data_IF_285785399346
#
_entry.id   IF_285785399346
#
_cell.length_a   1.000
_cell.length_b   1.000
_cell.length_c   1.000
_cell.angle_alpha   90.00
_cell.angle_beta   90.00
_cell.angle_gamma   90.00
#
_symmetry.space_group_name_H-M   'P 1'
#
loop_
_entity.id
_entity.type
_entity.pdbx_description
1 polymer ?
#
# COMPACT_ATOMS: atom_id res chain seq x y z
N UNK A 1 4.88 18.28 21.84
CA UNK A 1 5.87 17.24 22.33
C UNK A 1 5.51 15.96 22.11
N UNK A 2 6.42 15.55 21.61
CA UNK A 2 6.46 14.02 21.45
C UNK A 2 6.33 12.72 22.33
N UNK A 3 5.36 12.40 22.01
CA UNK A 3 5.19 11.13 23.71
C UNK A 3 4.68 10.12 23.16
N UNK A 4 5.34 8.92 23.60
CA UNK A 4 4.95 7.49 22.94
C UNK A 4 3.24 6.91 23.66
N UNK A 5 2.84 6.14 22.97
CA UNK A 5 2.08 4.94 23.52
C UNK A 5 2.41 4.26 24.53
N UNK A 6 3.55 3.54 24.48
CA UNK A 6 4.23 2.73 25.32
C UNK A 6 5.85 3.58 25.89
N UNK A 7 5.55 4.24 27.22
CA UNK A 7 6.88 4.54 27.52
C UNK A 7 7.83 4.19 26.91
N UNK A 8 9.12 4.85 26.39
CA UNK A 8 10.40 4.82 26.31
C UNK A 8 10.18 3.47 24.62
N UNK A 9 9.01 3.43 24.50
CA UNK A 9 9.22 2.28 23.14
C UNK A 9 8.01 3.15 21.82
N UNK A 10 8.77 2.99 20.48
CA UNK A 10 8.26 3.64 19.62
C UNK A 10 8.27 2.77 17.93
N UNK A 11 6.91 2.17 17.83
CA UNK A 11 6.29 1.68 16.94
C UNK A 11 6.20 2.52 15.58
N UNK A 12 7.00 2.06 14.59
CA UNK A 12 7.51 2.96 13.58
C UNK A 12 7.05 2.19 12.15
N UNK A 13 6.10 2.38 11.31
CA UNK A 13 5.81 1.87 10.39
C UNK A 13 6.17 2.83 9.09
N UNK A 14 6.67 2.23 7.81
CA UNK A 14 7.17 3.29 6.77
C UNK A 14 6.67 1.50 5.48
N UNK A 15 6.67 3.42 4.50
CA UNK A 15 5.80 2.41 3.34
C UNK A 15 7.23 1.83 2.54
N UNK A 16 6.96 0.38 1.98
CA UNK A 16 8.03 0.50 1.08
C UNK A 16 8.01 0.60 -0.41
N UNK A 17 9.22 -0.18 -1.07
CA UNK A 17 9.13 0.17 -2.24
C UNK A 17 8.01 -1.19 -2.75
N UNK A 18 7.54 -0.94 -4.47
CA UNK A 18 6.60 -1.36 -5.44
C UNK A 18 8.33 -2.27 -6.52
N UNK A 19 8.12 -3.12 -6.14
CA UNK A 19 9.16 -4.46 -6.55
C UNK A 19 8.84 -4.83 -7.92
N UNK A 20 8.73 -3.77 -9.36
CA UNK A 20 8.94 -4.15 -10.31
C UNK A 20 9.89 -3.12 -11.20
N UNK A 21 10.20 -2.66 -10.38
CA UNK A 21 12.32 -1.75 -11.11
C UNK A 21 12.83 -1.54 -10.03
N UNK A 22 13.97 -1.29 -10.21
CA UNK A 22 14.85 -0.35 -9.13
C UNK A 22 14.60 0.85 -8.75
N UNK A 23 14.87 0.99 -7.10
CA UNK A 23 14.36 1.94 -7.05
C UNK A 23 15.34 2.99 -7.27
N UNK A 24 14.90 4.52 -7.66
CA UNK A 24 15.71 5.55 -8.21
C UNK A 24 15.90 6.60 -7.20
N UNK A 25 16.71 7.41 -7.47
CA UNK A 25 17.40 8.68 -5.93
C UNK A 25 16.52 9.00 -5.41
N UNK A 26 15.27 9.21 -6.48
CA UNK A 26 13.71 10.31 -5.76
C UNK A 26 13.47 9.11 -4.64
N UNK A 27 13.10 7.97 -4.86
CA UNK A 27 12.39 7.24 -4.01
C UNK A 27 13.57 6.74 -2.49
N UNK A 28 14.75 6.77 -2.87
CA UNK A 28 15.99 6.26 -1.79
C UNK A 28 16.29 7.84 -1.17
N UNK A 29 15.35 8.92 -1.15
CA UNK A 29 15.58 10.34 -0.66
C UNK A 29 14.99 9.67 0.47
N UNK A 30 13.08 9.06 0.50
CA UNK A 30 12.62 9.45 1.33
C UNK A 30 12.96 8.02 2.58
N UNK A 31 13.58 7.13 1.98
CA UNK A 31 13.87 5.64 2.93
C UNK A 31 15.13 6.03 3.92
N UNK A 32 16.35 7.47 3.17
CA UNK A 32 17.22 8.25 4.17
C UNK A 32 16.60 8.81 5.05
N UNK A 33 15.50 9.63 4.90
CA UNK A 33 14.82 10.41 6.02
C UNK A 33 14.05 9.69 7.11
N UNK A 34 13.88 8.44 6.63
CA UNK A 34 13.26 7.43 7.62
C UNK A 34 13.99 6.89 8.14
N UNK A 35 15.40 6.81 8.01
CA UNK A 35 15.91 5.72 8.45
C UNK A 35 17.02 6.71 9.56
N UNK A 36 17.36 8.27 9.27
CA UNK A 36 17.60 8.98 9.95
C UNK A 36 16.67 9.47 11.20
N UNK A 37 15.15 9.54 10.97
CA UNK A 37 14.38 9.66 11.97
C UNK A 37 14.65 7.76 12.78
N UNK A 38 14.55 6.86 12.16
CA UNK A 38 14.85 5.43 13.24
C UNK A 38 16.41 5.74 13.95
N UNK A 39 17.20 6.03 13.38
CA UNK A 39 18.46 6.04 14.23
C UNK A 39 18.36 7.20 15.33
N UNK A 40 17.51 8.52 14.93
CA UNK A 40 17.66 9.22 16.02
C UNK A 40 16.67 9.06 16.94
N UNK A 41 15.96 8.54 16.89
CA UNK A 41 15.03 7.98 18.19
C UNK A 41 15.52 7.01 18.97
N UNK A 42 16.38 6.25 18.39
CA UNK A 42 17.29 5.47 19.22
C UNK A 42 18.90 5.66 19.45
N UNK A 43 19.21 6.93 18.97
CA UNK A 43 20.16 7.34 19.99
C UNK A 43 19.62 8.33 20.80
N UNK A 44 18.56 8.96 20.86
CA UNK A 44 17.44 9.82 21.99
C UNK A 44 16.88 8.51 23.04
N UNK A 45 17.93 7.21 23.09
CA UNK A 45 17.18 5.99 24.07
C UNK A 45 16.08 5.56 24.68
N UNK A 46 15.14 5.87 22.62
CA UNK A 46 14.11 4.75 22.26
C UNK A 46 14.42 3.54 21.55
N UNK A 47 13.67 2.84 22.37
CA UNK A 47 13.57 1.42 21.64
C UNK A 47 12.41 1.62 20.58
N UNK A 48 12.66 1.45 19.74
CA UNK A 48 12.11 1.10 18.15
C UNK A 48 11.99 0.01 17.28
N UNK A 49 10.72 -0.53 16.70
CA UNK A 49 10.40 -1.69 16.15
C UNK A 49 10.05 -0.56 14.82
N UNK A 50 10.79 -0.92 13.89
CA UNK A 50 10.39 -0.63 12.63
C UNK A 50 9.76 -1.14 11.38
N UNK A 51 8.53 -1.23 11.22
CA UNK A 51 8.11 -1.77 10.09
C UNK A 51 8.08 -1.76 8.48
N UNK A 52 8.18 -2.15 7.53
CA UNK A 52 8.07 -1.85 6.14
C UNK A 52 7.20 -3.25 5.69
N UNK A 53 5.97 -2.85 4.53
CA UNK A 53 5.47 -3.31 3.54
C UNK A 53 6.62 -3.23 2.27
N UNK A 54 6.37 -4.75 1.32
CA UNK A 54 7.19 -4.24 0.20
C UNK A 54 5.80 -4.91 -0.86
N UNK A 55 5.38 -3.62 -1.43
CA UNK A 55 4.48 -4.00 -2.93
C UNK A 55 4.80 -5.09 -3.94
N UNK A 56 4.43 -6.31 -3.23
CA UNK A 56 4.72 -7.00 -4.48
C UNK A 56 2.98 -7.44 -5.14
N UNK A 57 2.07 -7.20 -4.99
CA UNK A 57 0.56 -7.31 -5.73
C UNK A 57 0.20 -5.80 -5.96
N UNK A 58 -0.77 -5.83 -7.51
CA UNK A 58 -2.05 -5.31 -7.25
C UNK A 58 -1.86 -3.60 -8.06
N UNK A 59 -0.08 -3.04 -8.21
CA UNK A 59 -0.17 -1.65 -8.58
C UNK A 59 -0.33 -1.54 -10.44
N UNK A 60 -1.17 -0.70 -10.86
CA UNK A 60 -1.46 -0.51 -12.06
C UNK A 60 -0.07 0.16 -12.84
N UNK A 61 0.47 0.57 -13.75
CA UNK A 61 1.34 1.46 -14.52
C UNK A 61 1.10 2.86 -15.04
N UNK A 62 -0.24 3.16 -14.82
CA UNK A 62 -0.73 4.41 -14.33
C UNK A 62 -1.65 4.55 -12.70
N UNK A 63 -0.76 5.95 -12.61
CA UNK A 63 -1.98 6.53 -11.64
C UNK A 63 -3.40 6.97 -11.99
N UNK A 64 -3.78 6.97 -13.23
CA UNK A 64 -4.77 7.47 -13.81
C UNK A 64 -5.71 6.06 -14.07
N UNK A 65 -5.78 4.97 -12.74
CA UNK A 65 -6.33 3.53 -12.60
C UNK A 65 -6.59 3.10 -14.17
N UNK A 66 -5.78 3.41 -15.11
CA UNK A 66 -5.80 3.40 -16.37
C UNK A 66 -4.35 2.00 -16.44
N UNK A 67 -4.19 0.74 -17.07
CA UNK A 67 -3.06 0.37 -17.84
C UNK A 67 -2.64 -0.98 -17.09
N UNK A 68 -2.09 -1.12 -17.90
CA UNK A 68 -0.98 -2.95 -17.53
C UNK A 68 -0.82 -3.29 -15.83
N UNK A 69 -0.60 -4.05 -15.12
CA UNK A 69 -0.42 -4.21 -13.81
C UNK A 69 1.38 -4.13 -14.28
N UNK A 70 1.58 -3.17 -13.34
CA UNK A 70 3.34 -3.10 -13.19
C UNK A 70 4.43 -4.55 -13.09
N UNK A 71 3.54 -5.02 -12.03
CA UNK A 71 4.99 -6.52 -12.04
C UNK A 71 4.22 -7.53 -13.29
N UNK A 72 3.27 -7.34 -13.85
CA UNK A 72 3.05 -8.31 -15.27
C UNK A 72 3.79 -7.83 -16.15
N UNK A 73 3.98 -6.48 -16.51
CA UNK A 73 4.77 -5.62 -17.17
C UNK A 73 6.69 -6.20 -17.14
N UNK A 74 6.64 -6.25 -15.84
CA UNK A 74 8.07 -6.39 -15.36
C UNK A 74 8.43 -7.50 -16.07
N UNK A 75 7.84 -8.74 -15.44
CA UNK A 75 7.74 -10.28 -15.45
C UNK A 75 7.80 -10.37 -16.99
N UNK A 76 7.19 -9.53 -18.18
CA UNK A 76 7.13 -9.85 -19.13
C UNK A 76 8.51 -9.48 -19.87
N UNK A 77 8.86 -8.27 -20.05
CA UNK A 77 9.81 -7.56 -19.84
C UNK A 77 11.51 -8.47 -19.96
N UNK A 78 10.90 -9.25 -18.53
CA UNK A 78 12.20 -10.01 -18.22
C UNK A 78 12.14 -11.52 -18.22
N UNK A 79 11.22 -12.12 -19.36
CA UNK A 79 10.63 -13.01 -19.18
C UNK A 79 10.68 -14.29 -17.61
N UNK A 80 10.32 -13.60 -16.78
CA UNK A 80 10.22 -14.56 -15.33
C UNK A 80 8.87 -14.15 -15.06
N UNK A 81 8.26 -14.99 -13.99
CA UNK A 81 6.93 -14.96 -13.39
C UNK A 81 7.18 -13.07 -12.12
N UNK A 82 5.98 -13.26 -11.59
CA UNK A 82 5.67 -12.21 -10.98
C UNK A 82 6.09 -12.18 -9.86
N UNK A 83 6.36 -13.25 -9.33
CA UNK A 83 7.36 -13.43 -7.66
C UNK A 83 8.59 -13.90 -8.14
N UNK A 84 9.12 -14.47 -9.19
CA UNK A 84 10.66 -14.10 -9.65
C UNK A 84 11.02 -12.75 -9.70
N UNK A 85 10.29 -11.52 -10.15
CA UNK A 85 10.36 -10.02 -10.19
C UNK A 85 10.59 -9.66 -8.83
N UNK A 86 9.33 -9.64 -7.99
CA UNK A 86 9.53 -9.08 -6.95
C UNK A 86 10.74 -9.52 -5.88
N UNK A 87 10.37 -11.04 -6.15
CA UNK A 87 12.15 -11.67 -5.20
C UNK A 87 12.86 -10.38 -5.47
N UNK A 88 13.54 -10.52 -7.23
CA UNK A 88 14.66 -9.95 -7.48
C UNK A 88 14.90 -8.24 -7.17
N UNK A 89 13.99 -7.19 -7.27
CA UNK A 89 13.78 -6.08 -7.14
C UNK A 89 13.63 -6.33 -5.41
N UNK A 90 13.13 -6.82 -5.03
CA UNK A 90 13.26 -6.58 -3.23
C UNK A 90 14.83 -6.73 -2.74
N UNK A 91 15.41 -8.22 -3.28
CA UNK A 91 16.73 -7.99 -3.01
C UNK A 91 17.96 -6.70 -3.65
N UNK A 92 17.95 -6.45 -4.91
CA UNK A 92 18.29 -5.02 -5.46
C UNK A 92 17.95 -3.93 -4.40
N UNK A 93 16.80 -3.62 -4.07
CA UNK A 93 16.62 -2.59 -2.94
C UNK A 93 17.24 -2.55 -2.06
N UNK A 94 17.35 -3.88 -1.27
CA UNK A 94 17.98 -3.67 -0.08
C UNK A 94 19.50 -3.76 -0.04
N UNK A 95 19.73 -4.17 -1.00
CA UNK A 95 21.10 -3.98 -1.53
C UNK A 95 21.81 -2.98 -1.74
N UNK A 96 20.98 -1.95 -2.27
CA UNK A 96 21.07 -0.30 -2.63
C UNK A 96 20.91 0.25 -1.21
N UNK A 97 20.01 -0.07 -0.43
CA UNK A 97 19.75 0.25 0.72
C UNK A 97 21.16 0.15 1.89
N UNK A 98 21.55 -0.75 1.95
CA UNK A 98 22.74 -1.10 2.53
C UNK A 98 24.30 0.01 1.82
N UNK A 99 24.37 0.03 0.82
CA UNK A 99 25.31 0.78 0.30
C UNK A 99 25.15 2.35 0.77
N UNK A 100 23.71 2.47 0.87
CA UNK A 100 23.43 3.79 1.22
C UNK A 100 23.42 3.59 2.96
N UNK A 101 24.02 2.75 3.72
CA UNK A 101 23.81 2.65 5.23
C UNK A 101 22.21 2.77 5.81
N UNK A 102 21.36 2.59 5.08
CA UNK A 102 20.08 2.83 5.60
C UNK A 102 19.58 0.98 6.24
N UNK A 103 19.54 1.22 7.46
CA UNK A 103 19.38 -0.39 8.01
C UNK A 103 18.30 -0.67 7.64
N UNK A 104 17.94 -1.73 7.58
CA UNK A 104 17.31 -3.04 7.25
C UNK A 104 15.81 -2.83 8.57
N UNK A 105 14.86 -2.91 8.15
CA UNK A 105 13.91 -2.66 9.11
C UNK A 105 13.54 -3.86 9.79
N UNK A 106 13.03 -3.97 10.87
CA UNK A 106 13.36 -4.79 12.25
C UNK A 106 12.23 -5.65 11.66
N UNK A 107 11.02 -6.04 10.64
CA UNK A 107 9.86 -6.20 10.32
C UNK A 107 9.96 -5.87 8.84
N UNK A 108 9.88 -7.04 7.94
CA UNK A 108 9.99 -6.74 6.39
C UNK A 108 8.52 -7.36 6.32
N UNK A 109 7.74 -6.71 5.66
CA UNK A 109 6.64 -7.48 5.16
C UNK A 109 5.98 -8.11 3.61
N UNK A 110 6.17 -8.83 3.28
CA UNK A 110 5.11 -8.34 1.64
C UNK A 110 4.05 -8.50 1.71
N UNK A 111 3.14 -7.52 0.97
CA UNK A 111 1.41 -7.83 1.07
C UNK A 111 0.85 -9.05 0.45
N UNK A 112 1.64 -9.71 -0.26
CA UNK A 112 1.12 -11.25 -0.93
C UNK A 112 1.25 -12.36 0.23
N UNK A 113 2.34 -12.33 1.60
CA UNK A 113 2.28 -12.88 2.69
C UNK A 113 1.31 -12.60 3.91
N UNK A 114 0.26 -11.63 3.28
CA UNK A 114 -1.12 -11.35 4.40
C UNK A 114 -2.19 -11.40 3.98
N UNK A 115 -2.40 -12.22 3.06
CA UNK A 115 -3.97 -12.20 2.52
C UNK A 115 -4.93 -13.10 3.00
N UNK A 116 -4.89 -13.71 3.78
CA UNK A 116 -5.72 -14.37 4.83
C UNK A 116 -6.33 -13.14 6.01
N UNK A 117 -5.34 -12.04 6.23
CA UNK A 117 -5.32 -11.21 7.57
C UNK A 117 -6.21 -10.32 6.89
N UNK A 118 -6.14 -10.07 5.59
CA UNK A 118 -6.71 -8.90 4.94
C UNK A 118 -8.37 -9.29 4.79
N UNK A 119 -8.71 -10.45 4.48
CA UNK A 119 -9.74 -11.18 4.04
C UNK A 119 -10.36 -11.22 5.51
N UNK A 120 -9.55 -11.20 6.83
CA UNK A 120 -9.82 -11.05 8.27
C UNK A 120 -10.67 -9.61 8.69
N UNK A 121 -10.03 -9.22 8.19
CA UNK A 121 -9.67 -7.78 8.55
C UNK A 121 -11.49 -6.84 7.87
N UNK A 122 -10.98 -7.44 6.74
CA UNK A 122 -12.03 -6.80 5.89
C UNK A 122 -13.54 -7.30 6.33
N UNK A 123 -13.32 -8.68 6.23
CA UNK A 123 -14.82 -9.36 6.73
C UNK A 123 -15.57 -8.72 8.09
N UNK A 124 -14.35 -8.46 9.19
CA UNK A 124 -15.00 -7.55 10.27
C UNK A 124 -15.34 -6.12 10.05
N UNK A 125 -15.04 -5.26 8.79
CA UNK A 125 -15.12 -3.86 8.47
C UNK A 125 -16.21 -4.23 8.20
N UNK A 126 -16.78 -5.24 7.15
CA UNK A 126 -18.25 -5.63 6.94
C UNK A 126 -19.43 -6.06 8.09
N UNK A 127 -18.97 -6.74 8.79
CA UNK A 127 -19.80 -7.29 9.85
C UNK A 127 -19.92 -5.62 10.43
N UNK A 128 -19.17 -5.06 10.75
CA UNK A 128 -19.34 -3.51 11.97
C UNK A 128 -19.83 -2.36 10.71
N UNK A 129 -19.83 -2.14 10.07
CA UNK A 129 -20.76 -1.44 8.68
C UNK A 129 -19.79 -0.49 8.03
N UNK A 130 -18.26 -0.42 8.66
CA UNK A 130 -17.42 0.23 7.95
C UNK A 130 -17.04 0.09 6.89
N UNK A 131 -17.51 -1.34 5.41
CA UNK A 131 -17.40 -1.53 4.85
C UNK A 131 -18.86 -2.13 3.73
N UNK A 132 -18.86 -1.85 2.47
CA UNK A 132 -20.19 -2.33 1.86
C UNK A 132 -19.48 -2.99 0.49
N UNK A 133 -20.21 -3.58 0.07
CA UNK A 133 -20.38 -4.16 -1.46
C UNK A 133 -20.89 -3.42 -2.55
N UNK A 134 -20.19 -3.44 -3.61
CA UNK A 134 -20.95 -1.99 -5.18
C UNK A 134 -20.16 -2.97 -6.06
N UNK A 135 -20.43 -3.19 -7.18
CA UNK A 135 -20.51 -3.73 -8.09
C UNK A 135 -19.32 -4.58 -8.53
N UNK A 136 -19.29 -5.37 -7.29
CA UNK A 136 -18.98 -7.03 -7.44
C UNK A 136 -17.51 -6.78 -6.43
N UNK A 137 -17.04 -5.51 -6.15
CA UNK A 137 -16.18 -4.88 -4.79
C UNK A 137 -16.44 -4.98 -3.99
N UNK A 138 -15.47 -4.37 -2.57
CA UNK A 138 -15.50 -4.57 -1.23
C UNK A 138 -14.89 -2.82 -1.25
N UNK A 139 -15.53 -1.91 -0.71
CA UNK A 139 -15.49 -0.51 -0.73
C UNK A 139 -15.46 0.17 1.20
N UNK A 140 -14.19 0.65 1.34
CA UNK A 140 -14.53 1.02 3.22
C UNK A 140 -15.50 2.55 2.66
N UNK A 141 -16.51 2.47 3.50
CA UNK A 141 -17.42 3.67 4.23
C UNK A 141 -17.00 4.81 4.63
N UNK A 142 -15.97 5.66 3.63
CA UNK A 142 -14.87 6.80 4.60
C UNK A 142 -15.95 7.91 5.17
N UNK A 143 -17.69 8.06 4.72
CA UNK A 143 -18.65 8.57 5.84
C UNK A 143 -19.02 7.90 7.40
N UNK A 144 -18.63 6.88 7.68
CA UNK A 144 -18.14 6.25 8.96
C UNK A 144 -17.49 6.73 9.98
N UNK A 145 -16.19 7.59 9.62
CA UNK A 145 -15.41 8.06 10.20
C UNK A 145 -15.61 9.53 10.29
N UNK A 146 -15.92 10.20 11.90
CA UNK A 146 -16.36 11.51 12.44
C UNK A 146 -15.24 12.19 12.23
N UNK A 147 -13.62 11.55 11.87
CA UNK A 147 -12.71 12.69 11.78
C UNK A 147 -11.74 11.83 10.74
N UNK A 148 -12.11 11.96 9.49
CA UNK A 148 -11.34 11.82 8.12
C UNK A 148 -10.06 12.01 8.00
N UNK A 149 -9.84 13.84 7.76
CA UNK A 149 -8.63 14.36 7.62
C UNK A 149 -8.12 14.94 9.33
N UNK A 150 -7.09 13.81 9.61
CA UNK A 150 -6.42 14.11 10.51
C UNK A 150 -5.52 15.35 10.99
N UNK A 151 -4.54 15.27 9.70
CA UNK A 151 -3.37 15.62 9.34
C UNK A 151 -3.21 16.51 7.93
N UNK A 152 -4.70 16.74 7.51
CA UNK A 152 -4.54 17.77 6.52
C UNK A 152 -6.01 18.87 6.63
N UNK A 153 -6.00 19.90 6.84
CA UNK A 153 -7.13 20.99 6.97
C UNK A 153 -7.68 21.39 5.20
N UNK A 154 -7.90 19.69 4.54
CA UNK A 154 -8.55 20.24 3.28
C UNK A 154 -9.99 19.64 3.41
N UNK A 155 -10.57 20.83 3.61
CA UNK A 155 -12.08 20.60 2.84
C UNK A 155 -12.67 19.97 2.29
N UNK A 156 -14.01 18.83 1.96
CA UNK A 156 -13.99 18.13 1.25
C UNK A 156 -14.49 18.43 -0.24
N UNK A 157 -14.37 19.83 -0.23
CA UNK A 157 -14.59 20.51 -1.41
C UNK A 157 -13.69 20.66 -2.40
N UNK A 158 -12.02 21.00 -1.42
CA UNK A 158 -10.67 21.57 -2.07
C UNK A 158 -10.40 19.98 -2.95
N UNK A 159 -10.86 18.64 -2.77
CA UNK A 159 -10.33 17.65 -3.15
C UNK A 159 -11.33 17.31 -4.45
N UNK A 160 -10.81 17.90 -5.52
CA UNK A 160 -11.52 18.02 -6.62
C UNK A 160 -11.23 16.84 -7.75
N UNK A 161 -12.03 15.80 -7.32
CA UNK A 161 -12.40 14.18 -8.59
C UNK A 161 -11.34 14.79 -9.79
N UNK A 162 -10.38 14.23 -10.00
CA UNK A 162 -10.07 14.71 -11.71
C UNK A 162 -8.92 15.98 -11.39
N UNK A 163 -8.22 16.08 -10.57
CA UNK A 163 -7.27 17.51 -10.70
C UNK A 163 -5.99 16.28 -11.86
N UNK A 164 -5.92 14.87 -11.51
CA UNK A 164 -5.04 14.24 -12.61
C UNK A 164 -5.70 13.62 -13.62
N UNK A 165 -5.43 14.00 -14.76
CA UNK A 165 -6.07 13.89 -16.09
C UNK A 165 -6.46 12.28 -16.22
N UNK A 166 -7.60 12.08 -16.65
CA UNK A 166 -7.75 10.27 -16.46
C UNK A 166 -7.97 9.06 -15.66
N UNK A 167 -8.44 9.90 -14.11
CA UNK A 167 -8.86 9.52 -13.32
C UNK A 167 -10.62 9.28 -14.03
N UNK A 168 -11.26 8.58 -13.91
CA UNK A 168 -12.53 8.01 -14.18
C UNK A 168 -13.31 7.91 -12.81
N UNK A 169 -14.31 8.32 -12.62
CA UNK A 169 -15.20 8.35 -11.44
C UNK A 169 -15.50 6.21 -11.55
N UNK A 170 -15.60 6.25 -10.14
CA UNK A 170 -16.26 4.78 -9.65
C UNK A 170 -17.64 5.09 -9.25
N UNK A 171 -18.22 5.48 -10.32
CA UNK A 171 -20.25 5.12 -9.96
C UNK A 171 -20.65 3.91 -8.82
N UNK A 172 -20.00 3.35 -8.32
CA UNK A 172 -20.12 2.37 -7.21
C UNK A 172 -19.90 2.92 -6.07
N UNK A 173 -18.99 3.74 -5.98
CA UNK A 173 -18.32 4.84 -4.72
C UNK A 173 -20.08 5.33 -4.14
N UNK A 174 -19.87 5.07 -2.68
CA UNK A 174 -20.96 5.94 -2.10
C UNK A 174 -20.69 7.34 -1.56
N UNK A 175 -19.59 7.37 -1.64
CA UNK A 175 -18.69 8.84 -1.44
C UNK A 175 -17.05 8.69 -2.05
N UNK A 176 -17.24 10.08 -2.21
CA UNK A 176 -16.03 10.54 -2.92
C UNK A 176 -14.83 9.79 -2.62
N UNK A 177 -14.30 9.69 -1.10
CA UNK A 177 -13.28 9.32 -0.54
C UNK A 177 -13.39 7.77 -0.46
N UNK A 178 -14.49 7.13 -0.70
CA UNK A 178 -14.30 5.41 -0.66
C UNK A 178 -13.65 4.86 -1.04
N UNK A 179 -12.87 3.99 -0.93
CA UNK A 179 -11.63 2.99 -1.66
C UNK A 179 -12.55 1.54 -1.58
N UNK A 180 -11.47 1.08 -2.30
CA UNK A 180 -11.35 -0.40 -2.59
C UNK A 180 -10.76 -0.61 -1.62
N UNK A 181 -11.11 -2.39 -1.51
CA UNK A 181 -10.81 -3.08 0.07
C UNK A 181 -10.64 -4.58 -1.05
N UNK A 182 -11.07 -4.86 -1.78
CA UNK A 182 -10.69 -6.04 -2.76
C UNK A 182 -11.53 -5.49 -4.04
N UNK A 183 -10.53 -5.76 -4.29
CA UNK A 183 -11.61 -6.08 -5.91
C UNK A 183 -11.81 -7.68 -6.65
N UNK A 184 -12.78 -7.92 -7.14
CA UNK A 184 -13.15 -8.69 -7.71
C UNK A 184 -13.37 -8.65 -9.29
N UNK A 185 -13.69 -7.50 -9.30
CA UNK A 185 -14.13 -6.93 -10.99
C UNK A 185 -13.24 -5.60 -10.90
N UNK A 186 -12.71 -5.73 -11.70
CA UNK A 186 -11.62 -4.55 -12.25
C UNK A 186 -11.87 -4.57 -13.74
N UNK A 187 -11.64 -3.33 -14.20
CA UNK A 187 -11.70 -3.00 -15.61
C UNK A 187 -10.51 -3.43 -16.33
N UNK A 188 -9.32 -4.33 -15.35
CA UNK A 188 -8.03 -4.93 -15.69
C UNK A 188 -8.06 -6.35 -15.57
N UNK A 189 -8.48 -7.20 -16.82
CA UNK A 189 -8.81 -8.79 -16.52
C UNK A 189 -7.33 -9.09 -16.38
N UNK A 190 -6.57 -8.76 -16.31
CA UNK A 190 -4.71 -9.01 -16.72
C UNK A 190 -4.01 -8.99 -15.20
N UNK A 191 -4.75 -8.90 -14.07
CA UNK A 191 -4.13 -9.35 -12.54
C UNK A 191 -3.48 -10.37 -12.59
N UNK A 192 -1.67 -10.30 -12.53
CA UNK A 192 -1.31 -11.53 -12.42
C UNK A 192 -1.70 -12.27 -10.68
N UNK A 193 -1.97 -11.56 -10.25
CA UNK A 193 -2.04 -12.74 -8.83
C UNK A 193 -3.86 -12.46 -8.43
N UNK A 194 -4.18 -13.60 -8.17
CA UNK A 194 -5.86 -13.68 -7.32
C UNK A 194 -5.68 -14.44 -6.25
N UNK A 195 -6.84 -14.09 -5.97
CA UNK A 195 -7.06 -15.08 -4.52
C UNK A 195 -8.91 -15.14 -4.41
N UNK A 196 -8.79 -16.14 -3.68
CA UNK A 196 -10.08 -16.94 -3.34
C UNK A 196 -10.51 -15.62 -2.48
N UNK A 197 -11.60 -15.39 -2.11
CA UNK A 197 -12.08 -14.56 -0.65
C UNK A 197 -13.56 -14.77 -0.69
N UNK A 198 -14.43 -14.46 0.69
CA UNK A 198 -15.68 -14.96 0.48
C UNK A 198 -16.81 -14.07 -0.53
N UNK A 199 -16.23 -12.60 -0.98
CA UNK A 199 -16.52 -12.06 -2.39
C UNK A 199 -16.82 -12.21 -3.71
N UNK A 200 -15.54 -13.41 -3.53
CA UNK A 200 -15.24 -14.17 -5.15
C UNK A 200 -13.23 -14.00 -5.27
N UNK A 201 -13.26 -14.31 -6.71
CA UNK A 201 -11.58 -14.21 -6.46
C UNK A 201 -11.40 -12.95 -7.42
N UNK A 202 -10.33 -13.07 -6.47
CA UNK A 202 -9.99 -10.97 -6.43
C UNK A 202 -8.54 -11.57 -5.93
N UNK A 203 -8.01 -9.52 -5.76
CA UNK A 203 -7.12 -9.31 -5.31
C UNK A 203 -7.02 -8.07 -4.31
N UNK A 204 -6.56 -7.63 -3.30
CA UNK A 204 -6.47 -6.40 -2.32
C UNK A 204 -6.53 -5.13 -2.96
N UNK A 205 -7.38 -4.22 -2.94
CA UNK A 205 -6.75 -2.54 -2.68
C UNK A 205 -5.87 -2.37 -2.09
N UNK A 206 -4.84 -2.33 -2.88
CA UNK A 206 -3.79 -1.83 -2.12
C UNK A 206 -3.80 -0.27 -2.33
N UNK A 207 -3.55 0.97 -1.26
CA UNK A 207 -3.41 2.34 -1.12
C UNK A 207 -3.24 2.80 -2.50
#
# INVERSE_FOLDING_TARGET
EFQTHTPGHVEMYTCGPTVYHFAHIGNLRSYIMEDVLEKFLRWSGYDVNRVMNITDVGHLSSDADTGEDKMLKGARREHKTVMEIAQYYTDAFFEDCRKLNIKRPDTVQPATGCIDEYIQIITRLLEKGYAYQAGGNVYFDSSKLERYYVFNDHDEEDLAVGVRDGVEEDTNKRNKNDFVLWFTKSKFEDQALKWDSPWGVGYPGWH
#
